data_IF_585971245071
#
_entry.id   IF_585971245071
#
_cell.length_a   1.000
_cell.length_b   1.000
_cell.length_c   1.000
_cell.angle_alpha   90.00
_cell.angle_beta   90.00
_cell.angle_gamma   90.00
#
_symmetry.space_group_name_H-M   'P 1'
#
loop_
_entity.id
_entity.type
_entity.pdbx_description
1 polymer ?
#
# COMPACT_ATOMS: atom_id res chain seq x y z
N UNK A 1 1.72 -7.52 7.58
CA UNK A 1 2.16 -6.81 6.43
C UNK A 1 2.78 -7.39 5.10
N UNK A 2 2.50 -7.30 4.20
CA UNK A 2 3.29 -7.55 2.72
C UNK A 2 4.05 -6.58 2.34
N UNK A 3 3.54 -5.40 2.04
CA UNK A 3 4.69 -4.33 1.40
C UNK A 3 4.35 -3.12 1.73
N UNK A 4 5.33 -2.16 1.65
CA UNK A 4 5.35 -1.11 1.86
C UNK A 4 5.61 0.06 0.49
N UNK A 5 4.46 0.65 -0.21
CA UNK A 5 3.97 1.25 -0.93
C UNK A 5 3.94 2.87 -0.88
N UNK A 6 4.34 3.07 -1.98
CA UNK A 6 4.66 4.88 -2.06
C UNK A 6 2.90 5.17 -3.44
N UNK A 7 2.67 6.32 -3.20
CA UNK A 7 2.02 6.57 -4.58
C UNK A 7 1.88 7.83 -5.26
N UNK A 8 1.78 7.96 -6.65
CA UNK A 8 1.36 9.38 -7.15
C UNK A 8 -0.04 9.64 -7.51
N UNK A 9 -0.10 10.89 -6.65
CA UNK A 9 -1.40 11.42 -7.33
C UNK A 9 -1.64 12.67 -8.24
N UNK A 10 -2.10 12.19 -9.42
CA UNK A 10 -2.29 13.26 -10.76
C UNK A 10 -0.94 13.49 -11.27
N UNK A 11 0.38 13.33 -10.86
CA UNK A 11 1.81 13.28 -10.86
C UNK A 11 2.28 14.58 -10.21
N UNK A 12 1.28 14.85 -9.23
CA UNK A 12 1.58 16.07 -8.52
C UNK A 12 2.41 15.97 -6.99
N UNK A 13 1.48 15.04 -6.38
CA UNK A 13 1.88 15.06 -5.06
C UNK A 13 1.88 13.26 -4.54
N UNK A 14 2.63 13.42 -3.65
CA UNK A 14 3.21 11.78 -3.33
C UNK A 14 2.92 11.17 -2.03
N UNK A 15 1.92 10.25 -1.63
CA UNK A 15 2.05 9.95 -0.34
C UNK A 15 3.01 8.62 -0.34
N UNK A 16 3.90 8.42 0.73
CA UNK A 16 4.78 7.49 1.31
C UNK A 16 3.96 6.01 2.69
N UNK A 17 4.85 5.61 2.68
CA UNK A 17 4.56 4.76 4.03
C UNK A 17 3.23 3.86 4.12
N UNK A 18 2.20 3.82 2.66
CA UNK A 18 1.16 2.97 2.57
C UNK A 18 1.62 1.90 2.72
N UNK A 19 0.65 1.05 3.82
CA UNK A 19 1.01 -0.69 3.59
C UNK A 19 0.01 -1.74 2.92
N UNK A 20 0.25 -2.26 2.33
CA UNK A 20 -0.71 -3.72 2.09
C UNK A 20 -0.56 -4.68 3.42
N UNK A 21 -1.50 -5.16 3.49
CA UNK A 21 -2.16 -6.02 4.94
C UNK A 21 -2.89 -7.04 3.91
N UNK A 22 -2.07 -8.08 5.18
CA UNK A 22 -3.26 -9.94 4.99
C UNK A 22 -4.17 -9.34 5.80
N UNK A 23 -5.93 -9.47 6.00
CA UNK A 23 -6.76 -9.56 6.71
C UNK A 23 -7.20 -10.95 6.70
N UNK A 24 -7.92 -11.18 8.04
CA UNK A 24 -9.03 -12.42 7.69
C UNK A 24 -9.94 -12.43 6.61
N UNK A 25 -10.39 -11.62 5.77
CA UNK A 25 -11.34 -11.26 4.79
C UNK A 25 -10.40 -11.26 3.44
N UNK A 26 -8.94 -11.35 3.29
CA UNK A 26 -8.00 -10.76 1.95
C UNK A 26 -7.21 -9.67 2.16
N UNK A 27 -7.07 -9.53 1.18
CA UNK A 27 -5.66 -8.04 1.37
C UNK A 27 -6.18 -6.58 1.46
N UNK A 28 -5.91 -6.13 2.23
CA UNK A 28 -6.67 -4.40 2.21
C UNK A 28 -5.64 -3.77 2.43
N UNK A 29 -5.34 -2.18 2.12
CA UNK A 29 -4.67 -1.10 1.92
C UNK A 29 -4.62 -0.25 3.27
N UNK A 30 -3.94 -0.07 4.40
CA UNK A 30 -3.68 0.81 5.26
C UNK A 30 -3.07 2.08 5.05
N UNK A 31 -3.64 2.65 5.29
CA UNK A 31 -3.21 3.93 4.90
C UNK A 31 -1.85 4.06 6.00
N UNK A 32 -0.97 5.49 5.97
CA UNK A 32 0.13 6.03 6.51
C UNK A 32 -0.39 6.63 8.18
N UNK A 33 -0.06 6.53 8.76
CA UNK A 33 -0.62 6.87 10.54
C UNK A 33 0.56 6.92 11.19
N UNK A 34 0.18 7.46 12.40
CA UNK A 34 0.78 8.11 13.01
C UNK A 34 0.43 7.74 14.47
N UNK A 35 1.32 7.20 15.38
CA UNK A 35 0.82 6.98 17.22
C UNK A 35 0.65 8.67 17.90
N UNK A 36 -1.02 8.81 18.34
CA UNK A 36 -0.79 10.09 18.87
C UNK A 36 -0.01 10.14 20.15
N UNK A 37 0.28 11.01 21.31
CA UNK A 37 0.72 11.00 22.31
C UNK A 37 -0.06 10.18 23.58
N UNK A 38 -1.65 9.96 23.33
CA UNK A 38 -2.83 9.44 24.05
C UNK A 38 -2.47 8.00 23.43
N UNK A 39 -1.51 7.79 22.60
CA UNK A 39 -1.53 6.56 22.05
C UNK A 39 -2.23 5.30 21.33
N UNK A 40 -3.15 6.21 20.47
CA UNK A 40 -3.73 6.12 19.24
C UNK A 40 -3.68 5.96 18.09
N UNK A 41 -3.84 5.45 17.07
CA UNK A 41 -3.28 5.97 15.79
C UNK A 41 -4.23 6.90 14.74
N UNK A 42 -3.86 7.75 14.33
CA UNK A 42 -4.24 8.06 12.89
C UNK A 42 -3.57 8.10 11.90
N UNK A 43 -4.29 7.91 10.65
CA UNK A 43 -4.30 8.04 9.58
C UNK A 43 -3.57 9.67 9.22
N UNK A 44 -2.31 9.60 8.62
CA UNK A 44 -1.66 11.36 8.17
C UNK A 44 -2.70 11.43 7.15
N UNK A 45 -2.49 10.35 6.01
CA UNK A 45 -3.55 11.10 4.80
C UNK A 45 -4.63 9.99 4.53
N UNK A 46 -5.75 9.94 4.20
CA UNK A 46 -6.69 9.23 4.11
C UNK A 46 -7.43 9.73 3.02
N UNK A 47 -8.29 9.36 1.74
CA UNK A 47 -9.38 9.70 1.19
C UNK A 47 -10.70 9.98 1.99
N UNK A 48 -10.87 11.04 1.73
CA UNK A 48 -12.24 11.40 2.36
C UNK A 48 -13.67 10.86 1.31
N UNK A 49 -13.33 10.30 0.11
CA UNK A 49 -14.53 9.70 -0.17
C UNK A 49 -14.33 8.49 -0.48
N UNK A 50 -15.31 7.90 -0.72
CA UNK A 50 -15.34 5.91 -1.02
C UNK A 50 -14.94 5.70 -2.27
N UNK A 51 -14.92 6.39 -3.49
CA UNK A 51 -14.87 6.06 -4.73
C UNK A 51 -13.29 6.72 -4.51
N UNK A 52 -12.23 7.94 -4.00
CA UNK A 52 -10.76 7.81 -4.10
C UNK A 52 -10.52 6.47 -2.88
N UNK A 53 -11.22 6.35 -2.43
CA UNK A 53 -10.53 4.56 -1.69
C UNK A 53 -10.36 3.27 -2.68
N UNK A 54 -11.87 3.07 -3.33
CA UNK A 54 -11.79 2.25 -3.84
C UNK A 54 -10.44 2.71 -5.26
N UNK A 55 -10.24 3.13 -5.58
CA UNK A 55 -9.38 3.42 -6.87
C UNK A 55 -7.43 3.74 -5.97
N UNK A 56 -7.48 4.55 -4.77
CA UNK A 56 -6.37 3.97 -3.92
C UNK A 56 -6.17 2.15 -4.06
N UNK A 57 -6.93 1.47 -3.76
CA UNK A 57 -7.48 -0.15 -3.17
C UNK A 57 -6.87 -0.70 -4.65
N UNK A 58 -7.82 -0.69 -5.24
CA UNK A 58 -7.18 -1.40 -6.69
C UNK A 58 -6.11 -0.94 -7.04
N UNK A 59 -5.39 0.35 -7.35
CA UNK A 59 -4.10 0.56 -8.03
C UNK A 59 -3.44 -0.14 -6.99
N UNK A 60 -3.11 0.10 -6.08
CA UNK A 60 -1.84 -0.57 -4.82
C UNK A 60 -2.42 -2.07 -5.15
N UNK A 61 -3.21 -2.34 -4.87
CA UNK A 61 -3.46 -4.05 -5.14
C UNK A 61 -3.58 -4.70 -6.02
N UNK A 62 -3.21 -4.07 -7.82
CA UNK A 62 -3.00 -4.17 -8.51
C UNK A 62 -1.93 -4.42 -8.71
N UNK A 63 -0.80 -3.21 -8.47
CA UNK A 63 0.66 -2.86 -8.64
C UNK A 63 1.19 -4.45 -7.58
N UNK A 64 0.79 -4.29 -7.02
CA UNK A 64 1.49 -5.48 -5.52
C UNK A 64 1.05 -6.94 -5.95
N UNK A 65 -0.30 -7.13 -7.04
CA UNK A 65 -0.17 -8.57 -7.53
C UNK A 65 0.79 -8.72 -8.45
N UNK A 66 1.12 -7.98 -9.69
CA UNK A 66 1.82 -7.96 -10.62
C UNK A 66 4.01 -7.61 -10.40
N UNK A 67 4.10 -7.14 -9.32
CA UNK A 67 5.09 -7.26 -8.58
C UNK A 67 5.38 -8.55 -7.84
N UNK A 68 4.53 -9.35 -7.29
CA UNK A 68 4.46 -10.39 -6.67
C UNK A 68 4.93 -11.90 -7.61
N UNK A 69 4.07 -11.10 -8.83
CA UNK A 69 4.22 -12.26 -9.93
C UNK A 69 5.42 -12.52 -10.53
N UNK A 70 6.32 -11.38 -10.63
CA UNK A 70 7.44 -10.54 -11.51
C UNK A 70 8.39 -11.62 -10.22
N UNK A 71 8.11 -11.63 -9.15
CA UNK A 71 9.04 -11.84 -8.15
C UNK A 71 9.69 -13.54 -8.30
N UNK A 72 8.07 -13.96 -8.66
CA UNK A 72 7.97 -15.56 -8.97
C UNK A 72 8.79 -15.99 -10.18
N UNK A 73 8.62 -15.06 -11.15
CA UNK A 73 9.04 -15.46 -12.41
C UNK A 73 10.24 -15.31 -12.54
N UNK A 74 11.33 -14.71 -11.99
CA UNK A 74 12.65 -14.41 -11.69
C UNK A 74 13.29 -15.35 -10.69
N UNK A 75 13.91 -16.09 -11.37
CA UNK A 75 14.38 -17.23 -10.64
C UNK A 75 15.97 -16.31 -9.82
N UNK A 76 16.44 -16.84 -8.49
CA UNK A 76 17.48 -16.28 -8.13
C UNK A 76 18.90 -16.03 -8.66
N UNK A 77 19.17 -15.89 -10.02
CA UNK A 77 20.33 -15.72 -10.61
C UNK A 77 21.25 -14.72 -10.23
N UNK A 78 22.37 -14.87 -9.56
CA UNK A 78 23.43 -14.50 -9.53
C UNK A 78 24.13 -13.29 -8.16
N UNK A 79 23.98 -14.12 -7.39
CA UNK A 79 25.06 -14.28 -6.25
C UNK A 79 26.34 -15.21 -6.33
N UNK A 80 27.03 -14.95 -7.14
CA UNK A 80 28.56 -15.19 -7.11
C UNK A 80 29.22 -14.97 -6.17
#
# INVERSE_FOLDING_TARGET
MRAIVSITIDGEFVVHDIRVIDGKKGMFVAMPSKRTPEGEFRDIAHPISPTMREKIEAAVLEAYRRASENLVREPAEGVL
#
